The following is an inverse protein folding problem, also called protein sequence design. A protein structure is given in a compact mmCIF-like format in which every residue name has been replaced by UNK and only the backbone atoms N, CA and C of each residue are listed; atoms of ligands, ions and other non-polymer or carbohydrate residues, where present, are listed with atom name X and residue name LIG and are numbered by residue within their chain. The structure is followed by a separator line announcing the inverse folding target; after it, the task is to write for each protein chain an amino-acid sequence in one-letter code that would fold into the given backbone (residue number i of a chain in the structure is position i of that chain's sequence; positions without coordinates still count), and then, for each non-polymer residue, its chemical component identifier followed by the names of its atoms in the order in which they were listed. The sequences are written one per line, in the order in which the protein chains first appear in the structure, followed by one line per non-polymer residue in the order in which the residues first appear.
data_IF_152045501440
#
_entry.id   IF_152045501440
#
_cell.length_a   1.000
_cell.length_b   1.000
_cell.length_c   1.000
_cell.angle_alpha   90.00
_cell.angle_beta   90.00
_cell.angle_gamma   90.00
#
_symmetry.space_group_name_H-M   'P 1'
#
loop_
_entity.id
_entity.type
_entity.pdbx_description
1 polymer ?
#
# COMPACT_ATOMS: atom_id res chain seq x y z
N UNK A 1 -5.06 -5.19 -2.31
CA UNK A 1 -3.45 -4.93 -2.05
C UNK A 1 -3.72 -4.04 -0.56
N UNK A 2 -3.19 -4.27 0.70
CA UNK A 2 -3.02 -3.63 2.13
C UNK A 2 -1.71 -3.59 2.21
N UNK A 3 -0.73 -2.53 2.65
CA UNK A 3 0.20 -3.05 2.75
C UNK A 3 0.66 -1.37 4.12
N UNK A 4 1.58 -2.19 5.44
CA UNK A 4 1.84 -1.28 6.21
C UNK A 4 3.78 -1.31 6.12
N UNK A 5 3.42 0.15 6.14
CA UNK A 5 4.96 0.56 6.03
C UNK A 5 5.71 0.86 7.57
N UNK A 6 6.91 0.88 7.23
CA UNK A 6 7.73 1.11 8.35
C UNK A 6 7.40 2.38 10.05
N UNK A 7 6.68 3.37 8.72
CA UNK A 7 6.43 4.55 10.05
C UNK A 7 4.73 4.23 10.24
N UNK A 8 4.35 3.23 10.33
CA UNK A 8 2.28 2.74 10.56
C UNK A 8 1.64 2.85 9.45
N UNK A 9 1.95 3.71 8.37
CA UNK A 9 1.11 4.49 7.54
C UNK A 9 0.81 3.60 6.73
N UNK A 10 -0.60 2.98 6.11
CA UNK A 10 -1.37 2.18 5.18
C UNK A 10 -1.40 2.75 4.27
N UNK A 11 -1.11 1.49 3.16
CA UNK A 11 -1.71 2.10 1.76
C UNK A 11 -2.29 0.83 1.11
N UNK A 12 -3.25 1.17 1.06
CA UNK A 12 -4.46 0.13 0.37
C UNK A 12 -4.39 0.28 -1.39
N UNK A 13 -4.80 -0.41 -2.52
CA UNK A 13 -4.68 -0.02 -3.76
C UNK A 13 -5.09 -1.67 -4.06
N UNK A 14 -5.02 -1.56 -5.85
CA UNK A 14 -4.81 -2.77 -7.09
C UNK A 14 -3.25 -3.02 -6.92
N UNK A 15 -2.91 -3.89 -6.78
CA UNK A 15 -1.38 -4.27 -7.25
C UNK A 15 -1.75 -4.21 -8.65
N UNK A 16 -0.32 -3.72 -9.50
CA UNK A 16 -0.16 -3.98 -10.69
C UNK A 16 0.86 -4.17 -11.01
N UNK A 17 2.36 -4.01 -10.39
CA UNK A 17 3.68 -4.83 -10.11
C UNK A 17 4.09 -5.06 -9.40
N UNK A 18 5.86 -5.32 -9.39
CA UNK A 18 6.56 -5.14 -8.73
C UNK A 18 7.72 -5.34 -9.24
N UNK A 19 8.67 -5.42 -8.85
CA UNK A 19 10.56 -5.81 -9.46
C UNK A 19 10.87 -6.64 -8.14
N UNK A 20 12.40 -6.90 -8.74
CA UNK A 20 13.87 -7.62 -8.01
C UNK A 20 13.92 -7.07 -6.74
N UNK A 21 13.95 -5.39 -6.45
CA UNK A 21 14.11 -4.90 -5.27
C UNK A 21 12.68 -4.54 -4.09
N UNK A 22 11.80 -5.18 -4.64
CA UNK A 22 10.30 -5.37 -4.04
C UNK A 22 9.76 -4.23 -3.49
N UNK A 23 9.78 -3.09 -4.96
CA UNK A 23 8.97 -2.17 -4.90
C UNK A 23 7.86 -2.57 -5.54
N UNK A 24 6.99 -1.90 -5.68
CA UNK A 24 5.44 -1.93 -5.51
C UNK A 24 5.04 -0.80 -6.38
N UNK A 25 4.18 -1.36 -7.50
CA UNK A 25 3.33 0.26 -8.05
C UNK A 25 1.62 -0.32 -7.51
N UNK A 26 1.33 0.71 -7.07
CA UNK A 26 -0.61 0.30 -6.76
C UNK A 26 -1.32 1.49 -7.71
N UNK A 27 -1.99 1.04 -8.21
CA UNK A 27 -3.22 1.12 -8.97
C UNK A 27 -4.20 1.70 -8.27
N UNK A 28 -5.24 2.98 -8.29
CA UNK A 28 -6.49 3.44 -7.71
C UNK A 28 -6.01 3.19 -5.99
N UNK A 29 -4.90 4.23 -5.47
CA UNK A 29 -4.15 4.09 -4.46
C UNK A 29 -4.82 4.80 -3.16
N UNK A 30 -4.99 4.58 -1.94
CA UNK A 30 -5.22 5.46 -0.77
C UNK A 30 -4.20 5.16 0.12
N UNK A 31 -3.63 6.05 0.73
CA UNK A 31 -3.02 6.58 2.08
C UNK A 31 -3.93 6.47 3.50
N UNK A 32 -3.68 5.76 4.22
CA UNK A 32 -3.80 5.92 6.04
C UNK A 32 -3.04 6.43 6.64
N UNK A 33 -3.07 7.10 7.56
CA UNK A 33 -1.96 7.42 8.79
C UNK A 33 -1.42 6.39 9.53
N UNK A 34 -2.61 5.51 10.08
CA UNK A 34 -2.85 4.35 10.73
C UNK A 34 -4.01 3.50 10.52
N UNK A 35 -4.51 2.51 11.31
CA UNK A 35 -5.03 1.59 11.09
C UNK A 35 -6.94 2.33 11.55
N UNK A 36 -6.73 3.15 12.38
CA UNK A 36 -7.54 3.80 13.21
C UNK A 36 -8.10 5.47 12.14
N UNK A 37 -7.56 5.52 11.32
CA UNK A 37 -7.71 6.37 10.22
C UNK A 37 -8.59 6.37 9.19
N UNK A 38 -9.79 6.86 9.56
CA UNK A 38 -11.02 7.03 8.65
C UNK A 38 -11.23 7.90 7.32
N UNK A 39 -10.42 8.49 7.08
CA UNK A 39 -10.54 9.93 6.09
C UNK A 39 -8.94 9.37 5.57
N UNK A 40 -8.89 8.36 4.37
CA UNK A 40 -7.72 8.43 3.32
C UNK A 40 -7.37 8.94 2.80
N UNK A 41 -6.48 9.37 2.17
CA UNK A 41 -5.63 10.52 1.57
C UNK A 41 -5.79 9.85 -0.02
N UNK A 42 -6.42 10.25 -0.90
CA UNK A 42 -6.17 9.62 -2.31
C UNK A 42 -4.89 9.95 -2.76
N UNK A 43 -4.52 9.28 -3.53
CA UNK A 43 -3.14 9.03 -3.96
C UNK A 43 -3.31 8.90 -5.47
N UNK A 44 -3.66 7.79 -5.98
CA UNK A 44 -4.09 7.33 -7.42
C UNK A 44 -3.24 6.32 -8.11
N UNK A 45 -2.00 6.53 -8.49
CA UNK A 45 -0.97 5.68 -8.69
C UNK A 45 0.42 6.34 -7.88
N UNK A 46 0.55 5.20 -6.97
CA UNK A 46 1.88 5.09 -5.83
C UNK A 46 2.91 4.27 -6.20
N UNK A 47 4.16 4.08 -6.22
CA UNK A 47 5.37 3.54 -6.29
C UNK A 47 5.52 3.55 -4.76
N UNK A 48 5.94 2.38 -3.88
CA UNK A 48 6.20 2.07 -3.01
C UNK A 48 7.94 1.24 -2.86
N UNK A 49 8.56 2.16 -1.88
CA UNK A 49 9.91 1.17 -1.80
C UNK A 49 10.02 0.24 -1.38
N UNK A 50 10.19 -1.13 -1.66
CA UNK A 50 10.63 -1.97 -0.75
C UNK A 50 10.78 -2.09 0.62
N UNK A 51 12.12 -1.18 0.56
CA UNK A 51 12.94 -1.31 1.79
C UNK A 51 12.08 -0.66 3.05
N UNK A 52 11.08 0.34 2.96
CA UNK A 52 9.75 0.07 4.14
C UNK A 52 8.73 -0.24 4.09
N UNK A 53 8.87 -1.38 3.49
CA UNK A 53 7.37 -2.56 3.26
C UNK A 53 7.59 -3.36 4.60
N UNK A 54 7.01 -3.34 5.74
CA UNK A 54 6.87 -3.94 6.85
C UNK A 54 6.24 -5.53 6.67
N UNK A 55 4.51 -5.33 6.01
CA UNK A 55 3.74 -6.53 5.56
C UNK A 55 2.68 -6.09 4.57
N UNK A 56 2.49 -7.10 3.74
CA UNK A 56 1.46 -6.71 3.05
C UNK A 56 0.57 -7.94 2.78
N UNK A 57 -1.20 -7.64 2.86
CA UNK A 57 -2.28 -8.56 3.15
C UNK A 57 -3.15 -7.90 2.30
N UNK A 58 -3.42 -9.29 1.46
CA UNK A 58 -4.25 -9.81 0.54
C UNK A 58 -5.54 -10.22 0.99
N UNK A 59 -6.32 -9.01 0.55
CA UNK A 59 -8.11 -9.27 0.54
C UNK A 59 -8.03 -10.17 -0.15
N UNK A 60 -9.07 -11.38 0.30
CA UNK A 60 -9.53 -12.40 -0.94
C UNK A 60 -10.82 -11.96 -1.61
N UNK A 61 -10.74 -12.00 -2.74
CA UNK A 61 -11.76 -11.79 -3.92
C UNK A 61 -13.24 -12.35 -3.56
N UNK A 62 -13.70 -11.64 -3.36
CA UNK A 62 -15.25 -12.04 -2.76
C UNK A 62 -15.77 -12.23 -4.64
#
# INVERSE_FOLDING_TARGET
MRIKLSDDRIICGIFLCTDRHQNIILGSSFEYLNETDDDPRVLGLAMIPGEHIVSIYINEAV
#
